data_IF_429172857684
#
_entry.id   IF_429172857684
#
_cell.length_a   1.000
_cell.length_b   1.000
_cell.length_c   1.000
_cell.angle_alpha   90.00
_cell.angle_beta   90.00
_cell.angle_gamma   90.00
#
_symmetry.space_group_name_H-M   'P 1'
#
loop_
_entity.id
_entity.type
_entity.pdbx_description
1 polymer ?
#
# COMPACT_ATOMS: atom_id res chain seq x y z
N UNK A 1 -20.62 6.49 -1.15
CA UNK A 1 -19.10 6.42 -1.69
C UNK A 1 -18.55 6.78 0.16
N UNK A 2 -18.56 7.73 1.45
CA UNK A 2 -17.96 7.67 2.17
C UNK A 2 -18.34 7.30 2.87
N UNK A 3 -19.36 6.73 3.29
CA UNK A 3 -19.50 5.71 4.49
C UNK A 3 -18.64 3.88 4.38
N UNK A 4 -18.71 3.60 2.97
CA UNK A 4 -17.83 2.79 3.32
C UNK A 4 -16.50 3.26 3.17
N UNK A 5 -15.94 3.83 2.70
CA UNK A 5 -15.00 4.26 2.91
C UNK A 5 -13.86 4.78 4.31
N UNK A 6 -15.40 5.56 5.10
CA UNK A 6 -14.79 5.79 6.51
C UNK A 6 -14.95 4.30 7.48
N UNK A 7 -16.15 3.74 7.25
CA UNK A 7 -15.66 1.91 7.52
C UNK A 7 -14.44 1.68 7.42
N UNK A 8 -13.84 1.39 5.73
CA UNK A 8 -12.60 0.94 5.83
C UNK A 8 -11.50 1.51 6.33
N UNK A 9 -11.27 2.94 6.50
CA UNK A 9 -10.57 3.59 7.17
C UNK A 9 -10.63 3.05 8.99
N UNK A 10 -11.76 2.82 9.24
CA UNK A 10 -11.81 2.38 10.50
C UNK A 10 -10.73 1.53 11.02
N UNK A 11 -11.39 0.27 10.00
CA UNK A 11 -10.93 -1.43 9.98
C UNK A 11 -9.71 -1.24 9.72
N UNK A 12 -8.68 0.12 9.16
CA UNK A 12 -7.64 -0.25 8.63
C UNK A 12 -6.66 0.31 9.90
N UNK A 13 -7.35 1.48 10.45
CA UNK A 13 -6.74 1.80 11.81
C UNK A 13 -6.40 0.88 12.83
N UNK A 14 -7.56 0.21 13.05
CA UNK A 14 -7.30 -1.15 13.92
C UNK A 14 -6.44 -2.08 13.94
N UNK A 15 -6.06 -1.97 12.84
CA UNK A 15 -5.30 -2.82 12.07
C UNK A 15 -3.68 -2.43 12.51
N UNK A 16 -3.48 -1.21 12.34
CA UNK A 16 -2.20 -0.76 13.12
C UNK A 16 -2.11 -0.31 14.50
N UNK A 17 -3.31 -0.28 15.28
CA UNK A 17 -3.58 -0.81 16.82
C UNK A 17 -2.83 -2.12 17.24
N UNK A 18 -3.80 -2.88 16.39
CA UNK A 18 -3.69 -4.41 16.84
C UNK A 18 -2.04 -4.97 16.59
N UNK A 19 -1.34 -3.93 15.44
CA UNK A 19 0.57 -4.31 15.00
C UNK A 19 0.93 -4.30 16.42
N UNK A 20 0.81 -2.51 16.99
CA UNK A 20 1.07 -2.15 18.33
C UNK A 20 0.93 -2.92 19.26
N UNK A 21 0.07 -3.52 19.45
CA UNK A 21 -0.08 -4.63 20.45
C UNK A 21 0.85 -5.47 20.56
N UNK A 22 1.20 -6.30 19.03
CA UNK A 22 2.23 -7.48 18.82
C UNK A 22 3.81 -6.86 18.98
N UNK A 23 3.72 -5.68 19.08
CA UNK A 23 5.37 -4.88 19.06
C UNK A 23 5.71 -4.64 20.82
N UNK A 24 3.89 -4.58 21.51
CA UNK A 24 4.55 -3.93 22.83
C UNK A 24 5.61 -4.75 23.64
N UNK A 25 5.26 -6.45 24.08
CA UNK A 25 5.94 -7.31 24.21
C UNK A 25 7.43 -7.47 24.34
N UNK A 26 8.03 -6.75 22.96
CA UNK A 26 9.11 -6.57 22.57
C UNK A 26 10.15 -5.45 23.18
N UNK A 27 9.58 -4.47 23.92
CA UNK A 27 10.53 -3.55 24.48
C UNK A 27 10.30 -2.26 24.11
N UNK A 28 10.65 -1.34 24.71
CA UNK A 28 10.56 -0.01 24.59
C UNK A 28 11.69 0.56 23.40
N UNK A 29 12.88 0.34 23.02
CA UNK A 29 13.65 0.05 21.53
C UNK A 29 12.78 -0.47 20.30
N UNK A 30 11.98 -1.32 20.26
CA UNK A 30 11.68 -2.32 19.61
C UNK A 30 10.42 -0.91 19.01
N UNK A 31 9.51 -0.59 20.05
CA UNK A 31 8.47 0.23 20.23
C UNK A 31 8.96 1.76 19.65
N UNK A 32 10.10 2.16 19.93
CA UNK A 32 10.41 3.57 19.38
C UNK A 32 11.09 3.54 17.85
N UNK A 33 11.81 2.01 18.11
CA UNK A 33 12.44 1.85 16.03
C UNK A 33 10.87 1.78 15.61
N UNK A 34 10.18 0.87 15.84
CA UNK A 34 8.92 0.94 14.92
C UNK A 34 8.50 2.55 14.62
N UNK A 35 8.28 3.15 15.64
CA UNK A 35 7.74 4.61 15.37
C UNK A 35 8.24 5.33 14.74
N UNK A 36 9.73 5.67 14.36
CA UNK A 36 10.80 6.47 13.94
C UNK A 36 10.83 5.93 12.22
N UNK A 37 10.62 4.57 12.31
CA UNK A 37 10.61 3.62 11.11
C UNK A 37 9.76 4.08 10.34
N UNK A 38 8.33 4.17 10.81
CA UNK A 38 6.98 4.46 10.19
C UNK A 38 7.40 5.95 9.63
N UNK A 39 7.66 6.89 10.21
CA UNK A 39 8.26 7.84 9.81
C UNK A 39 8.95 8.14 8.62
N UNK A 40 10.03 7.82 8.50
CA UNK A 40 10.86 7.78 7.20
C UNK A 40 10.45 6.67 6.41
N UNK A 41 9.54 5.49 6.32
CA UNK A 41 8.69 5.03 5.56
C UNK A 41 7.56 6.10 4.67
N UNK A 42 7.01 6.59 5.69
CA UNK A 42 6.08 7.70 5.33
C UNK A 42 6.59 8.91 4.70
N UNK A 43 7.39 9.49 4.31
CA UNK A 43 8.13 10.34 3.68
C UNK A 43 8.80 9.88 2.32
N UNK A 44 8.95 8.00 2.03
CA UNK A 44 9.42 7.29 1.21
C UNK A 44 7.80 7.33 0.13
N UNK A 45 6.75 6.81 1.04
CA UNK A 45 5.61 6.22 -0.32
C UNK A 45 4.66 7.91 -0.54
N UNK A 46 5.00 8.96 0.35
CA UNK A 46 4.06 9.78 -0.66
C UNK A 46 4.17 10.46 -1.75
N UNK A 47 5.26 10.17 -2.52
CA UNK A 47 5.23 10.86 -4.07
C UNK A 47 4.39 9.57 -5.07
N UNK A 48 4.28 8.11 -4.26
CA UNK A 48 3.37 7.13 -4.28
C UNK A 48 1.51 7.53 -4.89
N UNK A 49 1.49 8.44 -3.17
CA UNK A 49 0.18 8.72 -2.98
C UNK A 49 -0.11 10.03 -3.98
N UNK A 50 0.39 10.46 -4.14
CA UNK A 50 0.89 11.73 -5.54
C UNK A 50 0.34 11.44 -6.87
N UNK A 51 0.89 10.05 -7.70
CA UNK A 51 1.00 9.29 -8.81
C UNK A 51 -0.45 9.25 -8.36
N UNK A 52 -1.00 8.22 -7.59
CA UNK A 52 -2.26 7.68 -7.39
C UNK A 52 -3.15 8.51 -7.30
N UNK A 53 -3.32 10.20 -6.58
CA UNK A 53 -4.28 11.57 -6.89
C UNK A 53 -4.32 11.26 -8.43
N UNK A 54 -3.40 11.45 -9.27
CA UNK A 54 -3.17 12.09 -10.61
C UNK A 54 -3.81 10.76 -11.14
N UNK A 55 -3.60 9.54 -11.20
CA UNK A 55 -3.84 8.45 -12.00
C UNK A 55 -6.02 8.19 -11.57
N UNK A 56 -6.04 8.82 -10.60
CA UNK A 56 -7.51 8.65 -10.00
C UNK A 56 -8.33 9.74 -10.45
N UNK A 57 -7.74 10.84 -11.01
CA UNK A 57 -7.96 12.53 -12.03
C UNK A 57 -8.37 11.49 -13.66
N UNK A 58 -7.33 11.25 -14.07
CA UNK A 58 -7.25 11.06 -14.79
C UNK A 58 -7.87 9.80 -15.72
N UNK A 59 -8.03 8.42 -14.88
CA UNK A 59 -9.04 7.11 -15.00
C UNK A 59 -10.57 8.13 -14.88
N UNK A 60 -11.15 8.55 -14.57
CA UNK A 60 -12.19 9.29 -13.94
C UNK A 60 -12.29 10.24 -14.84
N UNK A 61 -12.06 11.03 -15.36
CA UNK A 61 -12.16 11.48 -16.75
C UNK A 61 -12.34 11.22 -18.06
N UNK A 62 -11.21 9.87 -18.28
CA UNK A 62 -11.11 8.74 -19.05
C UNK A 62 -12.77 8.20 -19.59
N UNK A 63 -13.09 7.89 -18.24
CA UNK A 63 -14.38 6.89 -17.71
C UNK A 63 -15.11 7.98 -17.88
N UNK A 64 -15.73 9.10 -17.71
CA UNK A 64 -16.64 10.02 -17.77
C UNK A 64 -16.64 10.49 -19.18
N UNK A 65 -15.62 10.39 -19.83
CA UNK A 65 -15.60 10.90 -21.54
C UNK A 65 -15.89 9.58 -22.48
N UNK A 66 -16.36 8.21 -22.17
CA UNK A 66 -16.27 6.95 -22.55
C UNK A 66 -14.96 6.45 -23.08
N UNK A 67 -13.67 7.03 -22.99
CA UNK A 67 -12.87 6.76 -23.56
C UNK A 67 -12.11 5.63 -23.44
N UNK A 68 -12.44 4.61 -22.96
CA UNK A 68 -12.29 2.90 -22.27
C UNK A 68 -10.73 2.45 -22.49
N UNK A 69 -10.36 3.04 -23.72
CA UNK A 69 -8.82 2.51 -24.39
C UNK A 69 -7.61 3.66 -23.53
N UNK A 70 -8.28 5.42 -23.81
CA UNK A 70 -7.40 6.15 -22.85
C UNK A 70 -7.10 5.62 -21.97
N UNK A 71 -8.09 5.68 -21.35
CA UNK A 71 -8.40 5.10 -19.74
C UNK A 71 -7.14 3.91 -19.25
N UNK A 72 -7.35 3.01 -20.06
CA UNK A 72 -6.42 1.92 -20.09
C UNK A 72 -4.78 1.74 -19.51
N UNK A 73 -4.85 2.80 -21.30
CA UNK A 73 -3.55 3.70 -20.67
C UNK A 73 -2.89 4.51 -19.67
N UNK A 74 -3.59 5.16 -19.26
CA UNK A 74 -3.37 6.23 -18.19
C UNK A 74 -3.07 5.36 -17.04
N UNK A 75 -4.16 4.09 -16.94
CA UNK A 75 -3.97 3.25 -15.45
C UNK A 75 -2.17 2.44 -15.94
N UNK A 76 -2.00 2.34 -16.82
CA UNK A 76 -0.45 1.52 -16.95
C UNK A 76 0.56 2.23 -16.71
N UNK A 77 0.44 3.44 -17.33
CA UNK A 77 1.49 4.46 -17.49
C UNK A 77 1.78 4.60 -16.26
N UNK A 78 0.29 5.20 -15.56
CA UNK A 78 0.56 5.61 -14.09
C UNK A 78 1.12 4.64 -13.19
N UNK A 79 0.87 2.99 -13.34
CA UNK A 79 0.88 2.16 -11.93
C UNK A 79 3.08 2.31 -12.81
N UNK A 80 3.14 1.91 -14.26
CA UNK A 80 4.47 1.89 -14.32
C UNK A 80 5.33 3.09 -13.87
N UNK A 81 5.17 4.64 -13.97
CA UNK A 81 5.86 5.21 -13.69
C UNK A 81 5.96 5.18 -12.30
N UNK A 82 4.72 5.11 -11.20
CA UNK A 82 4.78 4.91 -9.49
C UNK A 82 5.37 3.81 -8.84
N UNK A 83 5.33 2.90 -10.05
CA UNK A 83 6.29 1.77 -9.74
C UNK A 83 8.29 2.04 -9.69
N UNK A 84 8.35 2.52 -10.88
CA UNK A 84 9.63 3.57 -11.13
C UNK A 84 10.28 4.82 -10.05
N UNK A 85 8.87 5.06 -9.35
CA UNK A 85 9.52 6.37 -8.81
C UNK A 85 9.83 5.42 -7.09
N UNK A 86 8.48 4.73 -7.04
CA UNK A 86 8.47 4.04 -5.84
C UNK A 86 9.63 2.91 -5.42
N UNK A 87 10.11 2.69 -6.90
CA UNK A 87 12.10 2.17 -6.84
C UNK A 87 13.05 2.56 -6.43
N UNK A 88 12.81 4.07 -7.04
CA UNK A 88 13.64 5.12 -6.62
C UNK A 88 13.92 5.10 -5.10
N UNK A 89 12.79 5.37 -4.98
CA UNK A 89 12.13 6.18 -3.28
C UNK A 89 13.15 4.81 -2.06
N UNK A 90 12.42 3.37 -2.90
CA UNK A 90 13.04 2.12 -1.70
C UNK A 90 14.88 1.97 -1.99
N UNK A 91 15.20 2.36 -3.46
CA UNK A 91 16.84 2.64 -3.05
C UNK A 91 17.11 3.71 -2.23
N UNK A 92 16.63 4.89 -2.42
CA UNK A 92 16.97 5.97 -1.54
C UNK A 92 16.90 5.49 0.25
N UNK A 93 16.12 5.16 0.35
CA UNK A 93 15.53 4.31 1.72
C UNK A 93 16.63 3.66 1.90
N UNK A 94 16.96 2.26 1.87
CA UNK A 94 17.66 1.50 2.03
C UNK A 94 19.17 2.00 1.89
N UNK A 95 19.60 2.72 1.25
CA UNK A 95 20.79 3.39 1.26
C UNK A 95 20.54 4.63 2.51
N UNK A 96 19.71 5.50 2.63
CA UNK A 96 20.09 6.32 3.33
C UNK A 96 19.11 6.06 5.22
N UNK A 97 18.77 4.80 5.67
CA UNK A 97 17.91 4.35 6.07
C UNK A 97 19.22 4.68 7.68
N UNK A 98 20.56 4.87 7.46
CA UNK A 98 21.54 4.98 8.65
C UNK A 98 21.21 6.51 9.27
N UNK A 99 21.38 7.46 8.28
CA UNK A 99 21.34 8.67 8.15
C UNK A 99 20.33 9.31 8.75
N UNK A 100 18.97 8.66 7.81
CA UNK A 100 17.64 8.82 8.50
C UNK A 100 17.41 8.45 9.77
N UNK A 101 17.77 7.39 10.53
CA UNK A 101 17.49 7.11 11.78
C UNK A 101 18.21 7.37 13.01
N UNK A 102 20.07 8.27 12.32
CA UNK A 102 20.87 9.01 13.18
C UNK A 102 20.32 10.14 13.32
N UNK A 103 19.62 10.76 12.67
CA UNK A 103 18.54 12.26 13.24
C UNK A 103 17.87 12.05 13.94
N UNK A 104 17.21 10.61 14.26
CA UNK A 104 16.01 10.39 14.85
C UNK A 104 15.93 10.42 16.08
N UNK A 105 17.25 9.65 16.44
CA UNK A 105 17.99 9.18 17.88
C UNK A 105 19.10 8.94 18.02
N UNK A 106 19.85 9.21 19.24
CA UNK A 106 20.83 9.31 20.03
C UNK A 106 21.16 7.89 20.39
N UNK A 107 20.50 7.22 20.38
CA UNK A 107 20.28 5.39 20.95
C UNK A 107 20.55 4.51 19.71
N UNK A 108 21.98 3.98 19.98
CA UNK A 108 22.48 3.22 18.71
C UNK A 108 21.37 1.73 18.82
N UNK A 109 21.14 1.41 19.61
CA UNK A 109 20.07 0.35 20.05
C UNK A 109 18.89 0.76 18.81
N UNK A 110 18.53 1.77 19.22
CA UNK A 110 17.00 1.64 18.54
C UNK A 110 17.44 2.09 17.27
N UNK A 111 18.78 2.93 17.05
CA UNK A 111 19.26 3.43 15.38
C UNK A 111 19.56 1.83 14.38
N UNK A 112 20.07 0.90 15.31
CA UNK A 112 20.26 -0.37 14.66
C UNK A 112 19.37 -1.05 13.97
N UNK A 113 18.20 -1.25 14.80
CA UNK A 113 17.18 -1.90 15.03
C UNK A 113 16.26 -1.43 13.83
N UNK A 114 16.32 0.47 13.70
CA UNK A 114 15.46 0.58 12.98
C UNK A 114 15.74 0.80 11.52
N UNK A 115 17.73 0.86 11.33
CA UNK A 115 18.13 0.47 9.71
C UNK A 115 17.67 -0.77 9.05
N UNK A 116 17.67 -2.00 10.34
CA UNK A 116 17.34 -3.33 9.76
C UNK A 116 15.99 -3.67 9.02
N UNK A 117 15.27 -2.90 10.10
CA UNK A 117 13.51 -2.91 9.32
C UNK A 117 12.99 -1.78 8.60
N UNK A 118 13.65 -1.06 8.46
CA UNK A 118 13.60 -0.55 6.87
C UNK A 118 14.37 -0.43 5.34
N UNK A 119 15.51 -1.48 6.00
CA UNK A 119 15.93 -2.27 4.91
C UNK A 119 15.31 -3.29 4.09
N UNK A 120 14.44 -4.06 5.19
CA UNK A 120 13.54 -5.20 4.59
C UNK A 120 12.50 -4.43 4.04
N UNK A 121 11.71 -3.61 4.67
CA UNK A 121 10.96 -2.65 3.53
C UNK A 121 10.96 -2.20 2.54
N UNK A 122 12.38 -1.76 2.28
CA UNK A 122 12.93 -1.25 0.77
C UNK A 122 12.49 -2.07 -0.42
N UNK A 123 12.55 -3.36 -0.05
CA UNK A 123 12.07 -4.36 -1.21
C UNK A 123 10.78 -4.13 -1.66
N UNK A 124 9.59 -3.66 -0.48
CA UNK A 124 8.74 -4.10 -0.89
C UNK A 124 8.01 -2.69 -1.31
N UNK A 125 8.49 -1.29 -1.48
CA UNK A 125 8.20 -0.36 -2.20
C UNK A 125 8.09 -0.30 -3.60
N UNK A 126 8.21 -1.11 -4.11
CA UNK A 126 7.91 -0.95 -6.14
C UNK A 126 6.20 -1.75 -5.66
N UNK A 127 6.23 -3.20 -5.14
CA UNK A 127 4.93 -3.23 -5.33
C UNK A 127 3.47 -2.96 -4.19
N UNK A 128 4.50 -2.25 -3.12
CA UNK A 128 3.30 -1.35 -2.39
C UNK A 128 2.97 0.51 -3.22
N UNK A 129 3.90 0.69 -4.29
CA UNK A 129 3.50 1.95 -5.28
C UNK A 129 2.72 0.66 -6.54
N UNK A 130 2.75 -0.40 -6.79
CA UNK A 130 1.78 -0.76 -8.06
C UNK A 130 0.20 -0.97 -6.70
N UNK A 131 0.28 -1.12 -5.44
CA UNK A 131 -0.77 -1.46 -4.75
C UNK A 131 -1.68 0.26 -4.60
N UNK A 132 -0.96 0.77 -4.28
CA UNK A 132 -1.52 2.46 -3.77
C UNK A 132 -2.33 3.10 -5.15
N UNK A 133 -1.35 2.94 -6.42
CA UNK A 133 -1.42 3.36 -7.69
C UNK A 133 -2.85 2.96 -8.46
N UNK A 134 -2.74 1.36 -8.61
CA UNK A 134 -3.82 0.55 -8.58
C UNK A 134 -5.16 0.70 -7.64
N UNK A 135 -5.12 1.09 -6.95
CA UNK A 135 -6.21 1.29 -5.85
C UNK A 135 -6.78 2.55 -6.59
N UNK A 136 -5.77 3.75 -6.31
CA UNK A 136 -6.10 5.05 -7.13
C UNK A 136 -7.18 4.85 -8.44
N UNK A 137 -6.24 3.89 -9.57
CA UNK A 137 -7.23 3.43 -10.42
C UNK A 137 -8.92 3.01 -10.34
N UNK A 138 -8.50 1.94 -9.50
CA UNK A 138 -10.26 1.93 -9.27
C UNK A 138 -10.85 2.58 -8.35
N UNK A 139 -10.62 3.51 -7.51
CA UNK A 139 -11.27 5.42 -7.41
C UNK A 139 -11.81 5.65 -8.83
N UNK A 140 -10.90 6.35 -9.14
CA UNK A 140 -11.03 6.74 -10.69
C UNK A 140 -11.94 6.00 -11.53
N UNK A 141 -12.33 4.64 -11.36
CA UNK A 141 -13.25 4.32 -12.13
C UNK A 141 -14.37 3.65 -11.34
N UNK A 142 -14.83 4.64 -10.77
CA UNK A 142 -16.03 4.28 -9.36
C UNK A 142 -15.93 2.84 -8.96
N UNK A 143 -14.94 2.07 -8.79
CA UNK A 143 -15.04 0.68 -8.52
C UNK A 143 -14.23 0.56 -6.74
N UNK A 144 -15.22 1.30 -5.92
CA UNK A 144 -13.88 1.23 -4.89
C UNK A 144 -14.54 -0.17 -3.61
N UNK A 145 -15.32 -0.74 -3.90
CA UNK A 145 -15.77 -2.04 -3.13
C UNK A 145 -14.62 -2.97 -3.22
N UNK A 146 -14.22 -3.19 -4.27
CA UNK A 146 -13.18 -4.70 -4.80
C UNK A 146 -11.65 -4.39 -4.07
N UNK A 147 -11.30 -3.39 -3.79
CA UNK A 147 -10.30 -2.87 -3.82
C UNK A 147 -9.70 -2.72 -2.34
N UNK A 148 -11.02 -2.18 -1.54
CA UNK A 148 -10.98 -2.02 -0.49
C UNK A 148 -11.13 -3.28 0.37
N UNK A 149 -11.78 -4.62 0.03
CA UNK A 149 -12.13 -5.75 0.24
C UNK A 149 -10.66 -6.16 0.45
N UNK A 150 -9.84 -6.16 -1.30
CA UNK A 150 -8.65 -6.48 -1.08
C UNK A 150 -7.64 -6.58 0.16
N UNK A 151 -7.65 -4.79 0.06
CA UNK A 151 -7.03 -4.23 1.50
C UNK A 151 -7.19 -4.95 2.70
N UNK A 152 -8.21 -4.87 3.08
CA UNK A 152 -8.61 -5.48 4.29
C UNK A 152 -8.76 -6.79 4.35
N UNK A 153 -8.98 -7.57 3.32
CA UNK A 153 -8.51 -9.06 3.51
C UNK A 153 -6.79 -9.35 3.58
N UNK A 154 -5.92 -8.65 3.07
CA UNK A 154 -4.57 -8.77 3.04
C UNK A 154 -4.04 -7.75 4.27
N UNK A 155 -4.42 -7.01 4.75
CA UNK A 155 -4.00 -6.34 5.96
C UNK A 155 -4.51 -7.15 7.33
N UNK A 156 -5.70 -7.92 6.93
CA UNK A 156 -6.26 -8.43 8.48
C UNK A 156 -5.62 -10.46 8.26
N UNK A 157 -5.57 -10.85 6.71
CA UNK A 157 -5.39 -11.79 6.65
C UNK A 157 -4.21 -12.41 6.61
N UNK A 158 -3.29 -11.72 6.26
CA UNK A 158 -1.65 -11.75 5.68
C UNK A 158 -0.77 -11.18 6.71
N UNK A 159 -0.75 -9.89 7.13
CA UNK A 159 0.03 -8.98 8.21
C UNK A 159 0.06 -9.39 9.08
N UNK A 160 -1.44 -9.14 9.90
CA UNK A 160 -1.20 -9.48 11.36
C UNK A 160 -1.41 -11.25 11.40
N UNK A 161 -1.56 -11.59 10.96
CA UNK A 161 -1.27 -13.26 11.28
C UNK A 161 0.43 -13.75 10.96
N UNK A 162 0.94 -13.14 10.32
CA UNK A 162 2.10 -13.36 9.75
C UNK A 162 3.07 -12.87 11.15
N UNK A 163 2.73 -11.33 10.98
CA UNK A 163 3.26 -10.69 12.35
C UNK A 163 3.26 -11.40 13.43
N UNK A 164 1.84 -11.65 13.80
CA UNK A 164 2.24 -12.57 15.25
C UNK A 164 2.83 -13.82 15.18
N UNK A 165 2.59 -14.56 14.25
CA UNK A 165 3.48 -15.82 14.44
C UNK A 165 5.21 -15.73 14.02
N UNK A 166 5.87 -14.22 13.44
CA UNK A 166 7.14 -13.93 13.15
C UNK A 166 7.76 -13.16 14.60
N UNK A 167 6.83 -12.47 15.15
CA UNK A 167 6.95 -11.72 16.35
C UNK A 167 7.81 -12.28 17.20
N UNK A 168 7.35 -13.50 17.93
CA UNK A 168 7.70 -14.31 18.54
C UNK A 168 9.40 -15.14 18.61
N UNK A 169 9.72 -15.00 17.29
CA UNK A 169 11.21 -15.68 16.95
C UNK A 169 11.85 -14.45 16.50
N UNK A 170 11.39 -13.49 15.58
CA UNK A 170 12.50 -12.70 14.97
C UNK A 170 12.21 -11.15 15.67
N UNK A 171 11.22 -10.95 16.80
CA UNK A 171 11.04 -9.84 17.36
C UNK A 171 10.44 -9.15 16.48
N UNK A 172 10.96 -7.53 16.27
CA UNK A 172 10.46 -6.38 15.35
C UNK A 172 10.65 -6.80 13.86
N UNK A 173 12.26 -7.29 13.30
CA UNK A 173 12.42 -7.70 12.03
C UNK A 173 11.39 -8.63 11.92
N UNK A 174 10.42 -9.41 12.86
CA UNK A 174 9.39 -10.35 12.05
C UNK A 174 8.40 -9.50 11.66
N UNK A 175 7.83 -8.72 12.47
CA UNK A 175 6.88 -8.17 12.31
C UNK A 175 6.67 -6.98 10.71
N UNK A 176 7.95 -6.54 10.64
CA UNK A 176 8.63 -5.60 9.41
C UNK A 176 8.69 -6.83 8.18
N UNK A 177 8.95 -7.64 8.02
CA UNK A 177 9.27 -8.98 7.20
C UNK A 177 8.02 -9.44 6.67
N UNK A 178 6.58 -9.07 7.66
CA UNK A 178 5.25 -9.81 7.28
C UNK A 178 4.60 -8.89 6.84
N UNK A 179 5.04 -7.16 7.10
CA UNK A 179 4.71 -6.15 6.16
C UNK A 179 4.96 -6.07 4.96
N UNK A 180 6.57 -6.58 4.96
CA UNK A 180 7.16 -6.23 3.11
C UNK A 180 6.40 -7.45 2.44
N UNK A 181 6.29 -8.90 3.33
CA UNK A 181 5.49 -9.82 2.83
C UNK A 181 4.05 -9.68 2.45
N UNK A 182 3.28 -9.04 2.61
CA UNK A 182 1.99 -8.38 2.64
C UNK A 182 1.71 -7.37 1.67
N UNK A 183 2.55 -6.25 1.71
CA UNK A 183 2.61 -5.18 0.38
C UNK A 183 3.05 -6.01 -0.88
N UNK A 184 3.92 -6.48 -0.57
CA UNK A 184 4.22 -7.57 -2.43
C UNK A 184 3.13 -8.54 -2.60
N UNK A 185 2.17 -8.82 -1.27
CA UNK A 185 1.44 -9.72 -2.02
C UNK A 185 0.20 -8.96 -2.30
N UNK A 186 0.22 -7.86 -1.51
CA UNK A 186 -1.04 -6.81 -1.88
C UNK A 186 -0.85 -6.15 -3.73
N UNK A 187 0.43 -5.85 -3.68
CA UNK A 187 0.63 -5.17 -5.30
C UNK A 187 0.50 -6.21 -6.09
N UNK A 188 0.68 -7.33 -6.11
CA UNK A 188 0.69 -8.81 -6.50
C UNK A 188 -0.86 -8.85 -7.20
N UNK A 189 -1.61 -8.90 -6.44
CA UNK A 189 -2.69 -9.46 -6.42
C UNK A 189 -4.01 -7.43 -6.74
N UNK A 190 -3.56 -6.74 -6.80
CA UNK A 190 -3.66 -5.45 -6.99
C UNK A 190 -3.57 -5.34 -8.81
N UNK A 191 -2.18 -6.00 -9.24
CA UNK A 191 -1.97 -5.78 -10.65
C UNK A 191 -2.50 -7.09 -11.48
N UNK A 192 -2.91 -8.13 -10.81
CA UNK A 192 -3.44 -9.06 -11.62
C UNK A 192 -5.07 -8.43 -11.55
N UNK A 193 -5.21 -8.02 -10.69
CA UNK A 193 -6.72 -7.36 -10.61
C UNK A 193 -7.23 -6.20 -11.64
N UNK A 194 -6.05 -5.58 -12.09
CA UNK A 194 -5.87 -4.49 -13.07
C UNK A 194 -6.11 -5.05 -14.26
N UNK A 195 -5.35 -6.11 -14.66
CA UNK A 195 -4.98 -7.02 -15.69
C UNK A 195 -6.13 -7.27 -16.21
N UNK A 196 -7.25 -8.19 -15.06
CA UNK A 196 -8.31 -8.88 -15.65
C UNK A 196 -9.57 -7.38 -15.62
N UNK A 197 -9.05 -6.25 -15.48
CA UNK A 197 -10.17 -5.07 -15.35
C UNK A 197 -10.57 -4.87 -16.46
N UNK A 198 -11.72 -5.11 -17.05
CA UNK A 198 -12.73 -4.44 -18.29
C UNK A 198 -13.53 -3.74 -17.98
N UNK A 199 -13.05 -2.20 -18.70
CA UNK A 199 -13.95 -0.82 -17.95
C UNK A 199 -15.21 -0.98 -18.89
N UNK A 200 -15.61 -1.70 -20.03
CA UNK A 200 -16.30 -1.76 -21.07
C UNK A 200 -17.64 -2.33 -19.86
N UNK A 201 -18.61 -1.09 -19.87
CA UNK A 201 -20.00 -1.44 -19.61
C UNK A 201 -20.48 -2.46 -20.63
N UNK A 202 -21.41 -3.60 -20.15
CA UNK A 202 -21.80 -4.40 -20.96
C UNK A 202 -22.96 -3.66 -21.82
N UNK A 203 -23.08 -4.21 -22.95
CA UNK A 203 -24.41 -3.54 -23.76
C UNK A 203 -25.73 -3.34 -22.83
N UNK A 204 -26.30 -2.19 -22.28
CA UNK A 204 -27.61 -2.58 -21.69
C UNK A 204 -28.45 -3.42 -22.74
N UNK A 205 -28.84 -4.44 -22.43
CA UNK A 205 -29.89 -4.74 -23.63
C UNK A 205 -31.03 -4.01 -23.19
N UNK A 206 -31.02 -3.24 -24.65
CA UNK A 206 -32.80 -2.94 -24.82
C UNK A 206 -33.53 -3.48 -24.85
N UNK A 207 -34.36 -3.72 -23.37
CA UNK A 207 -35.64 -3.97 -22.98
C UNK A 207 -36.23 -3.53 -24.43
N UNK A 208 -36.27 -4.12 -25.70
CA UNK A 208 -37.18 -3.75 -26.71
C UNK A 208 -38.56 -3.14 -25.93
N UNK A 209 -38.84 -2.48 -26.07
CA UNK A 209 -40.49 -2.29 -25.61
C UNK A 209 -41.53 -3.07 -25.95
N UNK A 210 -41.92 -3.48 -25.81
CA UNK A 210 -43.45 -4.60 -25.88
C UNK A 210 -44.61 -3.10 -26.49
N UNK A 211 -44.79 -2.68 -27.38
CA UNK A 211 -46.39 -2.29 -27.68
C UNK A 211 -47.41 -3.28 -27.15
#
# INVERSE_FOLDING_TARGET
IALPMGIQQTIMTSAYIVTTIIIAPLGTFAIAANSFGIIVESLCYMPGYGVSDAATTLVGQSMGAGRYELMKRFAWLSVGLGMGIMTLMGVVMYAGAPFAMSMMTPSPEVRLLGVEVLRIEAFAEPMFGAAIICYGVFVGAAKTVAPSVMNLVSMWGVRITLAAMLAPSMGLRGVWLAMCLELTFRGVIFLVKLMIFNPNPKPVSRREGSE
#
